data_IF_067496677184
#
_entry.id   IF_067496677184
#
_cell.length_a   1.000
_cell.length_b   1.000
_cell.length_c   1.000
_cell.angle_alpha   90.00
_cell.angle_beta   90.00
_cell.angle_gamma   90.00
#
_symmetry.space_group_name_H-M   'P 1'
#
loop_
_entity.id
_entity.type
_entity.pdbx_description
1 polymer ?
#
# COMPACT_ATOMS: atom_id res chain seq x y z
N UNK A 1 6.16 1.61 1.25
CA UNK A 1 6.51 0.89 -0.04
C UNK A 1 6.47 -0.53 0.43
N UNK A 2 6.02 -1.39 -0.10
CA UNK A 2 6.47 -3.48 -0.14
C UNK A 2 6.99 -3.31 -1.50
N UNK A 3 8.14 -4.32 -1.54
CA UNK A 3 9.07 -3.82 -2.57
C UNK A 3 9.44 -5.32 -2.61
N UNK A 4 10.19 -5.84 -3.80
CA UNK A 4 10.46 -7.11 -4.27
C UNK A 4 11.91 -7.12 -4.32
N UNK A 5 12.70 -7.55 -3.06
CA UNK A 5 14.38 -7.53 -2.89
C UNK A 5 15.26 -7.99 -3.68
N UNK A 6 14.68 -9.14 -4.24
CA UNK A 6 15.31 -9.86 -5.42
C UNK A 6 15.52 -9.21 -6.90
N UNK A 7 14.12 -8.21 -7.26
CA UNK A 7 14.17 -7.53 -8.30
C UNK A 7 14.68 -6.34 -7.55
N UNK A 8 15.00 -5.62 -6.80
CA UNK A 8 16.03 -4.65 -5.97
C UNK A 8 17.30 -4.98 -6.28
N UNK A 9 17.45 -6.30 -5.54
CA UNK A 9 19.13 -6.35 -5.41
C UNK A 9 19.85 -6.66 -7.54
N UNK A 10 18.62 -7.53 -7.83
CA UNK A 10 18.96 -7.78 -9.52
C UNK A 10 19.30 -6.57 -10.43
N UNK A 11 18.05 -5.70 -10.56
CA UNK A 11 18.14 -4.18 -11.08
C UNK A 11 19.00 -3.17 -10.86
N UNK A 12 18.69 -3.05 -9.03
CA UNK A 12 19.99 -1.78 -8.71
C UNK A 12 21.13 -1.91 -8.06
N UNK A 13 21.18 -3.50 -7.78
CA UNK A 13 22.43 -4.06 -6.95
C UNK A 13 22.42 -3.77 -5.29
N UNK A 14 20.89 -3.53 -4.93
CA UNK A 14 20.89 -3.55 -2.99
C UNK A 14 19.62 -3.70 -3.16
N UNK A 15 19.38 -4.47 -2.24
CA UNK A 15 18.46 -4.62 -1.49
C UNK A 15 17.89 -4.33 -0.01
N UNK A 16 18.70 -2.92 0.20
CA UNK A 16 18.78 -2.49 1.57
C UNK A 16 17.50 -1.23 1.57
N UNK A 17 16.41 -1.90 2.76
CA UNK A 17 15.48 -0.79 2.58
C UNK A 17 15.63 0.77 2.77
N UNK A 18 16.94 1.35 3.09
CA UNK A 18 17.08 2.70 2.68
C UNK A 18 17.47 3.00 2.05
N UNK A 19 18.10 2.39 0.95
CA UNK A 19 18.64 2.70 -0.83
C UNK A 19 17.40 2.30 -1.39
N UNK A 20 16.58 1.50 -0.84
CA UNK A 20 15.48 1.19 -2.42
C UNK A 20 14.10 1.96 -1.51
N UNK A 21 14.26 2.70 -0.60
CA UNK A 21 13.79 4.20 -0.76
C UNK A 21 14.07 5.14 -1.24
N UNK A 22 15.04 5.35 -1.41
CA UNK A 22 15.61 6.56 -2.47
C UNK A 22 14.93 6.53 -3.76
N UNK A 23 14.44 5.08 -4.50
CA UNK A 23 14.28 4.95 -5.98
C UNK A 23 12.92 5.45 -6.36
N UNK A 24 11.94 5.75 -4.49
CA UNK A 24 10.48 6.25 -4.23
C UNK A 24 10.05 8.17 -3.78
N UNK A 25 11.88 8.14 -3.90
CA UNK A 25 11.41 10.12 -2.66
C UNK A 25 11.02 10.84 -3.69
N UNK A 26 10.60 10.99 -4.71
CA UNK A 26 9.98 11.80 -5.46
C UNK A 26 9.76 11.33 -6.97
N UNK A 27 8.50 11.87 -7.75
CA UNK A 27 7.92 11.52 -8.74
C UNK A 27 8.83 11.67 -9.71
N UNK A 28 9.87 12.55 -10.28
CA UNK A 28 10.68 12.15 -11.77
C UNK A 28 11.67 10.48 -11.22
N UNK A 29 12.37 10.64 -9.80
CA UNK A 29 12.97 9.50 -9.65
C UNK A 29 12.04 8.08 -9.51
N UNK A 30 10.70 8.11 -9.81
CA UNK A 30 9.95 6.86 -9.56
C UNK A 30 9.79 6.71 -11.00
N UNK A 31 9.59 7.67 -11.81
CA UNK A 31 9.38 7.54 -13.50
C UNK A 31 10.81 6.94 -14.07
N UNK A 32 11.96 7.17 -13.51
CA UNK A 32 13.34 6.79 -13.62
C UNK A 32 13.85 5.71 -13.71
N UNK A 33 13.27 5.38 -12.36
CA UNK A 33 13.45 3.75 -11.40
C UNK A 33 12.38 2.53 -12.36
N UNK A 34 11.01 3.15 -12.98
CA UNK A 34 10.26 2.53 -13.69
C UNK A 34 10.98 2.14 -14.66
N UNK A 35 11.44 2.77 -15.20
CA UNK A 35 11.71 2.80 -16.75
C UNK A 35 12.69 1.74 -16.71
N UNK A 36 13.92 1.86 -15.88
CA UNK A 36 14.61 0.36 -15.54
C UNK A 36 14.24 -0.60 -15.82
N UNK A 37 12.93 -0.63 -14.53
CA UNK A 37 12.66 -1.76 -14.40
C UNK A 37 11.74 -2.41 -15.85
N UNK A 38 11.08 -1.39 -16.21
CA UNK A 38 10.71 -1.89 -17.63
C UNK A 38 11.80 -2.19 -18.67
N UNK A 39 12.93 -1.65 -18.67
CA UNK A 39 14.01 -2.38 -19.28
C UNK A 39 14.46 -3.74 -18.93
N UNK A 40 14.68 -4.11 -17.80
CA UNK A 40 14.61 -5.41 -17.02
C UNK A 40 13.63 -6.42 -17.19
N UNK A 41 12.39 -5.65 -17.73
CA UNK A 41 11.44 -6.50 -18.09
C UNK A 41 9.78 -6.69 -16.80
N UNK A 42 10.13 -5.91 -16.01
CA UNK A 42 9.54 -5.77 -15.09
C UNK A 42 8.73 -4.59 -15.12
N UNK A 43 7.45 -4.41 -14.05
CA UNK A 43 6.85 -3.34 -14.06
C UNK A 43 6.77 -2.55 -12.83
N UNK A 44 7.24 -1.24 -12.32
CA UNK A 44 7.59 -0.72 -10.97
C UNK A 44 6.17 -0.71 -9.82
N UNK A 45 4.88 -0.93 -10.50
CA UNK A 45 3.57 -0.77 -9.60
C UNK A 45 2.88 -2.01 -10.55
N UNK A 46 1.43 -2.24 -9.78
CA UNK A 46 0.28 -2.82 -10.18
C UNK A 46 -0.48 -1.92 -11.09
N UNK A 47 -0.94 -0.76 -10.53
CA UNK A 47 -1.54 0.49 -11.49
C UNK A 47 -0.84 1.56 -11.26
N UNK A 48 -1.20 2.59 -11.61
CA UNK A 48 -0.85 4.23 -11.89
C UNK A 48 -1.38 4.85 -10.77
N UNK A 49 -2.38 3.90 -9.82
CA UNK A 49 -2.95 4.86 -8.83
C UNK A 49 -2.08 3.78 -7.10
N UNK A 50 -1.16 3.65 -7.33
CA UNK A 50 -0.50 2.77 -6.19
C UNK A 50 0.42 3.73 -5.52
N UNK A 51 0.60 4.50 -5.87
CA UNK A 51 1.42 5.96 -5.62
C UNK A 51 -0.01 7.30 -4.76
N UNK A 52 -1.44 6.52 -4.87
CA UNK A 52 -2.86 7.46 -4.10
C UNK A 52 -2.24 8.00 -2.55
N UNK A 53 -2.13 7.10 -1.83
CA UNK A 53 -1.75 7.53 -0.47
C UNK A 53 -0.49 8.74 -0.27
N UNK A 54 0.32 9.30 -1.07
CA UNK A 54 1.15 10.30 -1.18
C UNK A 54 0.46 10.79 -1.83
N UNK A 55 -0.47 11.52 -2.58
CA UNK A 55 -0.80 12.57 -3.62
C UNK A 55 -0.99 13.77 -3.23
N UNK A 56 -0.92 14.07 -1.42
CA UNK A 56 -1.14 15.07 -0.94
C UNK A 56 0.12 16.01 -0.44
N UNK A 57 0.02 16.87 -0.57
CA UNK A 57 1.13 17.69 0.73
C UNK A 57 0.56 18.94 1.74
N UNK A 58 -0.82 18.98 1.30
CA UNK A 58 -1.68 19.83 2.82
C UNK A 58 -2.96 19.82 3.09
N UNK A 59 -4.04 20.09 3.72
CA UNK A 59 -5.14 20.05 4.17
C UNK A 59 -6.32 20.47 2.50
N UNK A 60 -6.98 19.04 2.06
CA UNK A 60 -7.96 19.56 1.50
C UNK A 60 -8.88 20.79 1.52
N UNK A 61 -8.85 21.39 2.40
CA UNK A 61 -9.78 22.28 3.14
C UNK A 61 -8.93 23.27 3.49
N UNK A 62 -8.78 24.55 3.14
CA UNK A 62 -8.20 25.77 3.86
C UNK A 62 -8.96 27.21 3.68
N UNK A 63 -8.99 27.42 5.04
CA UNK A 63 -10.20 28.48 5.08
C UNK A 63 -11.91 28.73 4.70
N UNK A 64 -11.87 27.18 4.66
CA UNK A 64 -13.53 26.71 4.28
C UNK A 64 -13.53 26.64 2.85
N UNK A 65 -12.13 26.59 1.74
CA UNK A 65 -12.04 26.35 -0.11
C UNK A 65 -11.51 25.00 -0.07
N UNK A 66 -12.12 24.44 -1.13
CA UNK A 66 -11.13 23.41 -1.41
C UNK A 66 -9.83 23.96 -2.12
N UNK A 67 -8.97 23.32 -1.50
CA UNK A 67 -7.47 23.45 -2.47
C UNK A 67 -7.16 21.92 -2.67
N UNK A 68 -7.04 22.20 -3.79
CA UNK A 68 -5.97 21.43 -4.80
C UNK A 68 -4.90 21.76 -4.86
N UNK A 69 -3.36 21.57 -4.15
CA UNK A 69 -2.41 21.89 -4.11
C UNK A 69 -1.48 21.13 -5.25
N UNK A 70 -0.49 21.91 -5.79
CA UNK A 70 0.33 21.44 -6.77
C UNK A 70 1.16 19.60 -6.87
N UNK A 71 0.77 19.25 -5.22
CA UNK A 71 1.65 18.21 -5.48
C UNK A 71 0.24 16.98 -5.90
N UNK A 72 -1.03 17.30 -5.93
CA UNK A 72 -2.13 16.48 -6.54
C UNK A 72 -2.20 16.59 -7.75
N UNK A 73 -1.62 18.00 -8.58
CA UNK A 73 -1.74 17.92 -9.77
C UNK A 73 -0.31 17.31 -10.44
N UNK A 74 0.87 17.10 -9.51
CA UNK A 74 1.70 16.20 -10.06
C UNK A 74 1.65 14.88 -9.76
N UNK A 75 0.72 14.68 -8.62
CA UNK A 75 0.73 13.15 -8.70
C UNK A 75 -0.50 12.47 -9.96
N UNK A 76 -1.23 13.45 -10.40
CA UNK A 76 -2.16 13.06 -11.90
C UNK A 76 -1.27 13.11 -12.82
N UNK A 77 -0.79 13.44 -13.03
CA UNK A 77 0.82 13.97 -14.15
C UNK A 77 1.65 12.58 -14.18
N UNK A 78 1.73 11.58 -12.42
CA UNK A 78 2.50 10.89 -12.18
C UNK A 78 1.51 9.46 -13.13
N UNK A 79 0.71 9.44 -12.58
CA UNK A 79 -0.62 8.56 -12.90
C UNK A 79 -0.66 8.73 -14.89
N UNK A 80 -0.54 9.51 -15.31
CA UNK A 80 -0.71 9.80 -16.63
C UNK A 80 0.30 9.29 -17.61
N UNK A 81 1.73 9.44 -16.57
CA UNK A 81 3.26 9.19 -17.07
C UNK A 81 3.25 7.55 -17.10
N UNK A 82 2.70 6.94 -16.09
CA UNK A 82 3.21 5.37 -16.16
C UNK A 82 1.96 4.71 -16.70
N UNK A 83 1.11 5.50 -16.94
CA UNK A 83 0.09 5.04 -17.73
C UNK A 83 0.77 5.12 -19.55
N UNK A 84 1.07 6.23 -19.79
CA UNK A 84 0.76 6.45 -21.05
C UNK A 84 2.35 5.72 -21.62
N UNK A 85 3.61 5.38 -20.61
CA UNK A 85 4.45 4.59 -20.81
C UNK A 85 4.57 3.56 -20.83
N UNK A 86 3.63 2.43 -20.25
CA UNK A 86 3.19 1.18 -19.97
C UNK A 86 4.72 1.23 -19.27
N UNK A 87 4.02 1.64 -17.39
CA UNK A 87 5.19 1.53 -16.83
C UNK A 87 4.57 0.28 -15.66
N UNK A 88 3.33 0.26 -15.30
CA UNK A 88 2.69 -0.65 -14.74
C UNK A 88 1.69 -1.82 -15.29
N UNK A 89 1.70 -2.72 -14.22
CA UNK A 89 0.91 -4.44 -15.22
C UNK A 89 -0.63 -4.19 -15.41
N UNK A 90 -1.11 -2.31 -15.01
CA UNK A 90 -2.79 -2.14 -15.28
C UNK A 90 -3.22 -2.76 -14.76
N UNK A 91 -3.26 -3.63 -13.44
CA UNK A 91 -3.57 -4.40 -12.56
C UNK A 91 -4.28 -3.45 -10.86
N UNK A 92 -5.73 -2.75 -11.30
CA UNK A 92 -6.38 -2.32 -10.39
C UNK A 92 -6.56 -3.03 -9.17
N UNK A 93 -6.34 -2.12 -8.07
CA UNK A 93 -6.15 -2.77 -6.10
C UNK A 93 -7.85 -3.34 -6.12
N UNK A 94 -7.46 -4.57 -5.67
CA UNK A 94 -8.57 -5.19 -4.86
C UNK A 94 -9.23 -6.20 -6.30
N UNK A 95 -8.57 -5.74 -7.71
CA UNK A 95 -8.76 -7.53 -8.94
C UNK A 95 -7.85 -8.17 -8.66
N UNK A 96 -8.50 -9.58 -9.54
CA UNK A 96 -7.61 -10.78 -9.62
C UNK A 96 -6.05 -10.53 -10.09
N UNK A 97 -5.92 -9.84 -11.09
CA UNK A 97 -4.43 -9.84 -11.45
C UNK A 97 -3.96 -8.43 -10.18
N UNK A 98 -4.12 -7.95 -9.72
CA UNK A 98 -3.45 -7.03 -8.45
C UNK A 98 -3.26 -8.22 -7.21
N UNK A 99 -3.95 -9.05 -7.10
CA UNK A 99 -3.71 -10.28 -5.86
C UNK A 99 -2.69 -11.29 -6.84
N UNK A 100 -2.56 -11.61 -8.09
CA UNK A 100 -1.35 -12.26 -8.95
C UNK A 100 -0.18 -11.67 -8.82
N UNK A 101 -0.39 -10.51 -8.71
CA UNK A 101 0.96 -9.55 -8.44
C UNK A 101 1.86 -9.79 -7.50
N UNK A 102 0.75 -9.82 -6.40
CA UNK A 102 1.85 -10.38 -4.94
C UNK A 102 2.45 -11.14 -5.42
N UNK A 103 1.50 -12.76 -6.06
CA UNK A 103 1.94 -14.08 -5.43
C UNK A 103 3.54 -14.28 -6.58
N UNK A 104 3.56 -13.40 -7.89
CA UNK A 104 4.50 -13.21 -8.63
C UNK A 104 4.19 -13.03 -10.16
N UNK A 105 4.06 -13.63 -11.13
CA UNK A 105 3.79 -13.15 -12.65
C UNK A 105 2.35 -12.67 -12.60
N UNK A 106 2.39 -11.94 -13.22
CA UNK A 106 0.67 -11.77 -13.65
C UNK A 106 0.70 -11.26 -15.52
N UNK A 107 -0.10 -11.25 -15.75
CA UNK A 107 -0.36 -11.31 -17.29
C UNK A 107 0.11 -9.98 -17.55
N UNK A 108 0.63 -9.40 -18.58
CA UNK A 108 0.56 -8.12 -19.10
C UNK A 108 -0.54 -7.62 -19.99
N UNK A 109 -1.33 -7.15 -19.22
CA UNK A 109 -2.15 -6.46 -19.63
C UNK A 109 -2.36 -5.16 -20.13
N UNK A 110 -3.20 -4.55 -21.09
CA UNK A 110 -2.89 -3.00 -21.63
C UNK A 110 -3.74 -2.33 -21.52
N UNK A 111 -4.04 -1.51 -21.70
CA UNK A 111 -4.91 -0.25 -21.61
C UNK A 111 -6.30 -0.49 -21.93
N UNK A 112 -6.43 -1.30 -23.38
CA UNK A 112 -7.73 -1.76 -23.49
C UNK A 112 -8.29 -2.95 -22.98
N UNK A 113 -7.82 -3.70 -22.37
CA UNK A 113 -7.96 -4.49 -21.25
C UNK A 113 -8.72 -4.24 -20.37
N UNK A 114 -7.94 -3.09 -19.53
CA UNK A 114 -8.76 -2.72 -18.42
C UNK A 114 -10.13 -1.40 -18.26
N UNK A 115 -10.03 -1.42 -19.87
CA UNK A 115 -11.16 -0.78 -19.82
C UNK A 115 -12.16 -0.99 -19.44
N UNK A 116 -12.55 -0.96 -18.24
CA UNK A 116 -13.85 -1.89 -17.47
C UNK A 116 -15.42 -1.46 -18.59
N UNK A 117 -15.08 -0.88 -19.47
CA UNK A 117 -16.35 -0.63 -20.34
C UNK A 117 -16.47 -1.50 -21.63
N UNK A 118 -15.28 -1.85 -21.63
CA UNK A 118 -15.01 -3.71 -22.75
C UNK A 118 -15.29 -5.24 -21.65
N UNK A 119 -16.35 -4.99 -21.45
CA UNK A 119 -16.74 -6.65 -20.71
C UNK A 119 -16.12 -7.79 -21.70
N UNK A 120 -14.65 -7.75 -21.99
CA UNK A 120 -13.82 -8.67 -22.85
C UNK A 120 -13.16 -9.37 -21.84
N UNK A 121 -13.20 -8.48 -20.52
CA UNK A 121 -12.01 -9.48 -19.57
C UNK A 121 -12.44 -9.16 -17.87
N UNK A 122 -12.96 -9.76 -17.50
CA UNK A 122 -13.89 -9.88 -15.90
C UNK A 122 -12.59 -9.79 -15.05
N UNK A 123 -11.93 -8.64 -14.87
CA UNK A 123 -10.46 -8.44 -13.83
C UNK A 123 -11.21 -8.88 -12.40
N UNK A 124 -12.53 -9.18 -11.72
CA UNK A 124 -13.00 -9.52 -10.95
C UNK A 124 -13.67 -11.18 -9.99
N UNK A 125 -13.64 -11.96 -11.39
CA UNK A 125 -13.26 -13.31 -11.47
C UNK A 125 -12.31 -13.60 -11.84
N UNK A 126 -11.80 -14.73 -11.00
CA UNK A 126 -10.48 -15.48 -10.89
C UNK A 126 -10.20 -16.23 -11.90
N UNK A 127 -11.93 -17.11 -12.36
CA UNK A 127 -11.80 -18.11 -13.17
C UNK A 127 -11.83 -17.66 -14.87
N UNK A 128 -13.01 -16.44 -15.09
CA UNK A 128 -13.22 -15.36 -16.63
C UNK A 128 -11.62 -15.05 -16.96
N UNK A 129 -11.15 -14.31 -15.65
CA UNK A 129 -9.49 -13.76 -15.75
C UNK A 129 -8.81 -14.56 -16.76
N UNK A 130 -8.45 -16.16 -15.75
CA UNK A 130 -7.81 -16.97 -16.11
C UNK A 130 -7.60 -17.45 -17.60
N UNK A 131 -9.32 -17.14 -18.01
CA UNK A 131 -9.55 -17.98 -19.32
C UNK A 131 -9.00 -17.38 -20.38
N UNK A 132 -9.26 -15.86 -19.91
CA UNK A 132 -8.89 -14.66 -21.01
C UNK A 132 -7.72 -14.17 -21.19
N UNK A 133 -6.82 -14.48 -19.95
CA UNK A 133 -5.51 -14.05 -20.07
C UNK A 133 -4.50 -15.62 -20.55
N UNK A 134 -5.03 -16.71 -21.24
CA UNK A 134 -4.69 -17.84 -21.37
C UNK A 134 -3.38 -17.81 -22.32
N UNK A 135 -2.26 -18.04 -22.17
CA UNK A 135 -1.24 -17.59 -23.28
C UNK A 135 -0.24 -16.08 -23.54
N UNK A 136 -1.38 -15.22 -22.70
CA UNK A 136 -0.63 -14.25 -22.56
C UNK A 136 0.85 -14.14 -21.97
N UNK A 137 1.81 -13.46 -22.49
CA UNK A 137 2.98 -12.13 -21.96
C UNK A 137 2.46 -12.42 -20.48
N UNK A 138 3.64 -12.16 -19.50
CA UNK A 138 3.75 -12.22 -18.57
C UNK A 138 4.97 -11.29 -17.86
N UNK A 139 4.59 -10.38 -16.56
CA UNK A 139 5.44 -9.55 -15.87
C UNK A 139 5.59 -9.98 -14.40
N UNK A 140 6.47 -9.32 -13.78
CA UNK A 140 6.53 -8.96 -11.89
C UNK A 140 6.39 -7.65 -11.67
N UNK A 141 5.93 -7.57 -11.02
CA UNK A 141 5.66 -5.79 -9.96
C UNK A 141 6.54 -6.10 -9.26
N UNK A 142 7.26 -5.01 -9.11
CA UNK A 142 7.79 -4.73 -8.32
C UNK A 142 7.66 -4.21 -6.66
N UNK A 143 6.82 -3.20 -6.63
CA UNK A 143 6.72 -2.64 -5.51
C UNK A 143 5.03 -2.29 -5.78
N UNK A 144 4.58 -2.30 -4.11
CA UNK A 144 2.68 -1.93 -4.18
C UNK A 144 2.71 -0.63 -2.83
N UNK A 145 2.44 0.11 -2.80
CA UNK A 145 2.21 1.30 -2.53
C UNK A 145 0.86 1.22 -1.16
N UNK A 146 1.22 0.44 -0.46
CA UNK A 146 -0.20 0.24 0.98
C UNK A 146 0.53 0.29 2.54
N UNK A 147 -0.76 1.14 3.30
CA UNK A 147 -0.24 1.52 4.67
C UNK A 147 0.04 -0.18 5.83
N UNK A 148 0.47 0.10 6.74
CA UNK A 148 0.10 -1.11 7.45
C UNK A 148 -0.63 -1.99 7.70
N UNK A 149 -1.90 -1.77 7.11
CA UNK A 149 -2.68 -2.77 7.05
C UNK A 149 -2.49 -4.10 5.89
N UNK A 150 -2.21 -2.92 4.90
CA UNK A 150 -1.44 -4.23 3.67
C UNK A 150 -0.50 -5.56 4.13
N UNK A 151 0.04 -5.45 5.43
CA UNK A 151 0.76 -6.71 5.60
C UNK A 151 0.05 -8.04 5.58
N UNK A 152 -1.48 -7.68 5.80
CA UNK A 152 -2.40 -8.84 5.62
C UNK A 152 -2.75 -9.13 4.56
N UNK A 153 -2.73 -8.35 3.86
CA UNK A 153 -3.42 -8.46 2.37
C UNK A 153 -2.05 -9.35 1.87
N UNK A 154 -0.53 -8.72 1.72
CA UNK A 154 0.59 -9.21 1.09
C UNK A 154 0.68 -10.58 2.08
N UNK A 155 0.88 -10.75 3.21
CA UNK A 155 1.17 -12.43 3.72
C UNK A 155 -0.13 -13.14 3.27
N UNK A 156 -1.23 -12.85 2.83
CA UNK A 156 -2.38 -14.29 2.47
C UNK A 156 -2.44 -14.15 0.83
N UNK A 157 -1.56 -13.06 0.57
CA UNK A 157 -1.71 -13.17 -1.37
C UNK A 157 0.06 -13.51 -1.78
N UNK A 158 0.91 -13.53 -1.01
CA UNK A 158 2.42 -13.41 -1.67
C UNK A 158 2.78 -15.12 -1.80
N UNK A 159 2.30 -15.83 -1.46
CA UNK A 159 2.24 -17.19 -1.98
C UNK A 159 3.66 -17.82 -1.52
N UNK A 160 4.50 -18.31 -2.71
CA UNK A 160 5.69 -18.90 -2.81
C UNK A 160 6.70 -17.68 -3.04
N UNK A 161 6.60 -15.84 -3.10
CA UNK A 161 7.61 -15.26 -2.70
C UNK A 161 7.83 -14.67 -1.32
N UNK A 162 6.80 -14.74 -0.60
CA UNK A 162 7.36 -15.03 0.94
C UNK A 162 8.83 -15.14 1.06
N UNK A 163 9.24 -14.04 1.81
CA UNK A 163 10.43 -13.94 2.01
C UNK A 163 11.32 -12.71 1.05
N UNK A 164 10.70 -12.66 0.24
CA UNK A 164 10.87 -11.97 -0.90
C UNK A 164 10.90 -10.54 -1.00
N UNK A 165 10.16 -9.97 0.01
CA UNK A 165 9.66 -9.15 -0.09
C UNK A 165 10.29 -7.98 0.54
N UNK A 166 10.29 -6.79 1.01
CA UNK A 166 10.86 -5.85 1.97
C UNK A 166 9.60 -4.30 2.04
N UNK A 167 9.82 -3.72 3.04
CA UNK A 167 9.09 -2.47 3.25
C UNK A 167 10.15 -1.48 3.21
N UNK A 168 10.11 -0.47 2.49
CA UNK A 168 10.51 0.96 2.55
C UNK A 168 9.63 1.95 2.42
N UNK A 169 10.76 3.65 3.05
CA UNK A 169 9.74 4.86 2.97
C UNK A 169 9.44 5.14 1.40
N UNK A 170 8.54 5.54 1.61
CA UNK A 170 7.72 6.31 0.36
C UNK A 170 8.31 8.02 -0.12
N UNK A 171 7.42 8.46 -0.70
CA UNK A 171 8.18 9.76 -0.72
C UNK A 171 7.70 11.20 0.58
N UNK A 172 6.55 10.65 1.26
CA UNK A 172 6.77 11.11 2.35
C UNK A 172 5.32 10.32 3.60
N UNK A 173 5.17 10.54 4.86
CA UNK A 173 4.80 9.55 5.88
C UNK A 173 3.39 10.64 5.95
N UNK A 174 2.61 9.12 5.72
CA UNK A 174 1.15 9.79 5.94
C UNK A 174 0.26 8.55 6.57
N UNK A 175 -0.99 8.95 7.15
CA UNK A 175 -2.02 8.42 7.53
C UNK A 175 -3.28 8.21 6.74
N UNK A 176 -3.06 6.68 6.18
CA UNK A 176 -4.14 6.49 5.28
C UNK A 176 -5.43 4.90 6.06
N UNK A 177 -6.49 5.74 6.18
CA UNK A 177 -7.28 4.42 6.38
C UNK A 177 -7.41 3.97 7.99
N UNK A 178 -7.44 3.11 8.42
CA UNK A 178 -7.36 2.43 9.98
C UNK A 178 -8.82 2.10 10.38
N UNK A 179 -8.95 1.48 11.71
CA UNK A 179 -10.22 1.18 11.54
C UNK A 179 -10.89 1.36 12.98
N UNK A 180 -12.01 2.36 13.59
CA UNK A 180 -12.13 3.11 14.55
C UNK A 180 -13.13 2.34 15.00
N UNK A 181 -13.68 1.85 16.24
CA UNK A 181 -14.59 2.03 17.07
C UNK A 181 -15.24 2.94 18.09
N UNK A 182 -16.70 3.24 17.92
CA UNK A 182 -17.67 4.33 18.50
C UNK A 182 -18.62 3.31 19.27
N UNK A 183 -18.88 4.29 20.35
CA UNK A 183 -19.86 4.34 21.33
C UNK A 183 -21.24 5.22 20.72
N UNK A 184 -22.51 4.34 20.28
CA UNK A 184 -23.42 5.55 19.49
C UNK A 184 -23.78 6.29 20.67
N UNK A 185 -24.50 7.67 20.20
CA UNK A 185 -25.05 8.59 21.42
C UNK A 185 -26.05 8.15 21.93
N UNK A 186 -27.27 7.10 20.72
CA UNK A 186 -28.32 6.70 21.57
C UNK A 186 -28.09 5.37 22.16
N UNK A 187 -27.29 4.87 22.48
CA UNK A 187 -26.33 3.66 23.66
C UNK A 187 -27.49 3.71 24.56
N UNK A 188 -27.98 2.78 25.64
CA UNK A 188 -28.27 3.16 27.59
C UNK A 188 -27.43 2.87 28.17
N UNK A 189 -26.57 1.79 27.37
CA UNK A 189 -25.07 1.25 28.24
C UNK A 189 -23.77 1.40 27.10
N UNK A 190 -23.58 3.19 27.40
CA UNK A 190 -22.38 3.37 27.17
C UNK A 190 -21.14 2.89 28.22
N UNK A 191 -21.43 2.93 29.38
CA UNK A 191 -19.99 1.88 30.51
C UNK A 191 -20.06 0.86 29.83
N UNK A 192 -21.30 0.19 29.12
CA UNK A 192 -19.90 -1.81 28.83
C UNK A 192 -19.65 -1.33 27.67
N UNK A 193 -20.18 -0.60 27.10
CA UNK A 193 -19.41 -0.43 25.82
C UNK A 193 -18.59 0.42 26.12
N UNK A 194 -17.84 0.50 26.43
CA UNK A 194 -16.45 2.03 26.45
C UNK A 194 -15.47 0.68 27.14
N UNK A 195 -15.96 -0.24 28.38
CA UNK A 195 -15.33 -1.24 28.47
C UNK A 195 -14.94 -2.20 27.55
N UNK A 196 -15.58 -2.50 26.34
CA UNK A 196 -15.51 -3.62 25.33
C UNK A 196 -14.64 -2.59 24.02
N UNK A 197 -14.48 -1.19 24.11
CA UNK A 197 -13.37 0.05 23.13
C UNK A 197 -12.49 -0.78 24.19
N UNK A 198 -11.93 -0.43 25.75
CA UNK A 198 -11.04 -0.43 26.00
C UNK A 198 -10.33 -1.88 26.03
N UNK A 199 -10.90 -2.49 26.00
CA UNK A 199 -10.43 -4.28 25.61
C UNK A 199 -10.13 -4.12 24.03
N UNK A 200 -10.14 -3.92 23.37
CA UNK A 200 -10.00 -4.33 21.90
C UNK A 200 -9.11 -3.17 21.54
N UNK A 201 -8.42 -1.54 22.15
CA UNK A 201 -8.04 -0.87 21.70
C UNK A 201 -6.66 -0.45 22.85
N UNK A 202 -6.87 -0.69 23.99
CA UNK A 202 -6.10 -0.03 24.93
C UNK A 202 -5.78 -1.63 26.01
N UNK A 203 -5.99 -2.90 26.02
CA UNK A 203 -6.05 -3.87 26.23
C UNK A 203 -4.36 -4.35 26.01
N UNK A 204 -3.35 -4.74 26.84
CA UNK A 204 -2.06 -5.14 26.46
C UNK A 204 -2.23 -6.45 25.86
N UNK A 205 -3.01 -7.67 26.28
CA UNK A 205 -3.14 -8.92 25.82
C UNK A 205 -4.11 -8.97 24.33
N UNK A 206 -4.66 -8.40 24.44
CA UNK A 206 -5.55 -8.00 22.91
C UNK A 206 -4.42 -7.34 21.85
N UNK A 207 -3.89 -6.23 22.35
CA UNK A 207 -2.44 -6.18 21.14
C UNK A 207 -1.84 -6.85 20.50
N UNK A 208 -0.95 -7.73 21.92
CA UNK A 208 0.05 -8.94 21.59
C UNK A 208 -0.81 -9.50 20.31
N UNK A 209 -1.77 -9.99 20.99
CA UNK A 209 -2.78 -10.90 20.18
C UNK A 209 -2.69 -10.87 18.84
N UNK A 210 -3.26 -9.23 18.51
CA UNK A 210 -3.05 -8.78 17.30
C UNK A 210 -2.18 -9.17 16.38
N UNK A 211 -1.05 -8.71 17.28
CA UNK A 211 0.27 -8.55 16.42
C UNK A 211 0.72 -9.81 15.93
N UNK A 212 0.96 -10.59 17.39
CA UNK A 212 1.00 -12.40 16.88
C UNK A 212 -0.06 -12.76 15.33
N UNK A 213 -1.20 -12.28 15.21
CA UNK A 213 -2.03 -12.65 14.36
C UNK A 213 -1.93 -12.04 12.96
N UNK A 214 -1.57 -10.46 13.34
CA UNK A 214 -1.47 -9.73 11.93
C UNK A 214 -0.05 -10.24 11.54
N UNK A 215 0.92 -10.46 12.41
CA UNK A 215 2.54 -10.23 11.52
C UNK A 215 2.97 -9.26 11.25
N UNK A 216 2.66 -8.35 11.43
CA UNK A 216 3.04 -7.20 10.75
C UNK A 216 1.92 -5.73 10.55
N UNK A 217 0.81 -5.82 10.83
CA UNK A 217 -0.10 -4.70 11.40
C UNK A 217 0.09 -4.51 12.54
N UNK A 218 -0.35 -2.39 13.08
CA UNK A 218 0.01 -2.02 14.03
C UNK A 218 -1.47 -2.12 14.73
N UNK A 219 -0.91 -1.60 15.96
CA UNK A 219 -1.92 -1.39 16.88
C UNK A 219 -1.67 0.02 17.76
N UNK A 220 -3.13 0.53 18.52
CA UNK A 220 -2.86 2.07 18.27
C UNK A 220 -2.36 1.93 20.62
N UNK A 221 -1.64 0.89 20.60
CA UNK A 221 -1.32 0.88 21.94
C UNK A 221 0.40 0.49 21.59
N UNK A 222 0.50 1.98 21.44
CA UNK A 222 2.22 2.08 21.79
C UNK A 222 3.13 1.29 22.29
N UNK A 223 2.99 0.88 23.45
CA UNK A 223 3.60 0.13 24.55
C UNK A 223 3.60 -1.20 24.33
N UNK A 224 2.78 -1.97 23.16
CA UNK A 224 2.90 -3.07 22.75
C UNK A 224 3.87 -3.16 21.56
N UNK A 225 3.98 -2.20 20.08
CA UNK A 225 4.84 -1.99 19.39
C UNK A 225 5.90 -1.89 20.21
N UNK A 226 6.34 -1.26 21.26
CA UNK A 226 7.59 -0.79 21.60
C UNK A 226 7.87 -2.39 22.30
N UNK A 227 7.02 -2.99 22.35
CA UNK A 227 7.64 -4.47 23.29
C UNK A 227 8.05 -5.61 21.70
N UNK A 228 7.47 -5.02 20.75
CA UNK A 228 7.57 -6.10 19.65
C UNK A 228 8.43 -5.60 18.34
N UNK A 229 8.77 -4.31 18.91
CA UNK A 229 9.71 -3.46 17.66
C UNK A 229 11.42 -4.16 17.38
N UNK A 230 11.42 -5.25 18.15
CA UNK A 230 12.76 -6.21 17.90
C UNK A 230 12.38 -7.72 16.88
N UNK A 231 11.05 -7.90 16.87
CA UNK A 231 10.42 -8.68 16.08
C UNK A 231 10.68 -8.95 14.71
N UNK A 232 11.61 -10.39 14.54
CA UNK A 232 11.56 -10.09 13.02
C UNK A 232 10.52 -10.69 12.24
N UNK A 233 10.57 -10.47 10.65
CA UNK A 233 9.52 -10.62 9.95
C UNK A 233 9.81 -11.83 8.77
N UNK A 234 9.38 -12.97 8.61
CA UNK A 234 9.83 -13.92 7.99
C UNK A 234 9.44 -13.57 6.30
N UNK A 235 8.16 -12.71 5.85
CA UNK A 235 7.46 -12.85 4.84
C UNK A 235 8.87 -11.39 4.19
N UNK A 236 9.06 -10.80 4.88
CA UNK A 236 9.52 -9.37 5.03
C UNK A 236 11.12 -9.46 5.15
N UNK A 237 11.88 -11.15 5.16
CA UNK A 237 13.37 -11.22 4.77
C UNK A 237 14.19 -11.25 6.16
N UNK A 238 13.10 -11.07 7.18
CA UNK A 238 13.80 -10.53 8.61
C UNK A 238 13.49 -9.32 8.92
N UNK A 239 12.96 -8.11 8.42
CA UNK A 239 12.56 -6.69 9.07
C UNK A 239 11.80 -6.57 10.14
N UNK A 240 12.48 -5.55 10.81
CA UNK A 240 11.48 -5.67 12.04
C UNK A 240 10.59 -4.31 11.54
N UNK A 241 9.56 -4.62 11.15
CA UNK A 241 8.25 -3.81 10.49
C UNK A 241 7.90 -3.18 12.02
N UNK A 242 7.83 -3.65 13.46
CA UNK A 242 7.13 -2.44 14.25
C UNK A 242 8.02 -1.51 14.67
N UNK A 243 9.32 -1.57 14.19
CA UNK A 243 10.55 -0.43 14.75
C UNK A 243 10.49 0.56 13.15
N UNK A 244 10.08 -0.16 12.22
CA UNK A 244 9.66 0.95 10.69
C UNK A 244 8.39 1.78 11.20
N UNK A 245 7.49 1.32 11.59
CA UNK A 245 6.34 1.49 12.29
C UNK A 245 6.39 2.89 12.81
N UNK A 246 6.77 2.67 13.96
CA UNK A 246 7.06 3.54 15.23
C UNK A 246 7.87 4.40 14.75
N UNK A 247 8.84 4.23 13.74
CA UNK A 247 9.47 5.69 13.01
C UNK A 247 9.02 6.44 12.20
N UNK A 248 8.25 5.90 11.43
CA UNK A 248 7.37 6.29 10.35
C UNK A 248 5.99 7.25 10.90
N UNK A 249 5.48 6.76 12.17
CA UNK A 249 4.79 7.54 12.96
C UNK A 249 5.18 8.70 13.84
N UNK A 250 6.40 8.85 13.56
CA UNK A 250 6.98 10.07 14.15
C UNK A 250 7.06 11.29 12.93
N UNK A 251 7.15 10.78 11.80
CA UNK A 251 6.39 11.88 10.44
C UNK A 251 5.59 12.19 10.16
N UNK A 252 4.09 11.61 10.55
CA UNK A 252 2.96 11.89 10.40
C UNK A 252 2.80 12.88 10.73
N UNK A 253 2.38 13.92 9.75
CA UNK A 253 1.95 15.53 9.93
C UNK A 253 0.02 15.42 9.82
N UNK A 254 -0.38 15.25 11.06
CA UNK A 254 -1.79 15.69 11.27
C UNK A 254 -2.30 16.41 11.13
N UNK A 255 -1.47 17.97 10.85
CA UNK A 255 -2.71 19.14 10.80
C UNK A 255 -3.17 19.47 9.96
N UNK A 256 -2.64 18.77 8.78
CA UNK A 256 -3.40 18.28 7.21
C UNK A 256 -4.66 17.56 7.63
N UNK A 257 -4.88 16.71 8.40
CA UNK A 257 -6.63 16.23 8.38
C UNK A 257 -7.42 17.23 9.02
N UNK A 258 -8.49 17.38 7.53
CA UNK A 258 -9.23 17.80 7.94
C UNK A 258 -11.32 17.20 8.48
N UNK A 259 -12.14 17.48 8.58
CA UNK A 259 -13.47 16.64 8.53
C UNK A 259 -13.77 16.26 7.81
N UNK A 260 -13.51 17.33 6.27
CA UNK A 260 -13.85 16.98 5.04
C UNK A 260 -13.59 16.08 3.91
N UNK A 261 -11.97 15.40 4.64
CA UNK A 261 -10.81 14.73 3.51
C UNK A 261 -12.06 13.30 3.44
N UNK A 262 -12.50 12.55 4.25
CA UNK A 262 -13.49 11.56 3.57
C UNK A 262 -14.52 11.96 2.61
N UNK A 263 -14.90 12.25 2.68
CA UNK A 263 -16.67 13.52 1.72
C UNK A 263 -15.55 13.71 0.36
N UNK A 264 -14.43 14.12 0.20
CA UNK A 264 -13.79 14.12 -0.48
C UNK A 264 -13.01 13.59 -1.45
N UNK A 265 -12.77 12.52 -0.47
CA UNK A 265 -12.04 11.26 -1.08
C UNK A 265 -13.46 10.03 -1.57
N UNK A 266 -14.45 10.47 -1.31
CA UNK A 266 -15.93 9.26 -1.76
C UNK A 266 -16.49 9.88 -2.62
N UNK A 267 -15.85 11.45 -3.25
CA UNK A 267 -16.39 12.10 -4.49
C UNK A 267 -15.86 11.87 -6.04
#
# INVERSE_FOLDING_TARGET
>A
IYYRRDIAKEVFGTDDPDEVGKLFKDYPTILDTAQKLKDAGYRIFSSDAEMGVFSGDSAWVVDGVLNVDQARFDYMDLCVDLYQKDLTAYANQWSTPWYQAMAGEVPILTADIQNYADDSVNVWDATEFAEATKGMDTTTVFAFGLPSWGVLTMRDNVGDTSGLWGVCQGPSSGFDGGTYIGISSQSNRKDTAWEFVKFCTLNEDTADWWIDFSQGDTVSLKSALEKHKDDENAIYGGEKLYQFWLDQAKEIDTSKVTRYDQAIGDA
#
